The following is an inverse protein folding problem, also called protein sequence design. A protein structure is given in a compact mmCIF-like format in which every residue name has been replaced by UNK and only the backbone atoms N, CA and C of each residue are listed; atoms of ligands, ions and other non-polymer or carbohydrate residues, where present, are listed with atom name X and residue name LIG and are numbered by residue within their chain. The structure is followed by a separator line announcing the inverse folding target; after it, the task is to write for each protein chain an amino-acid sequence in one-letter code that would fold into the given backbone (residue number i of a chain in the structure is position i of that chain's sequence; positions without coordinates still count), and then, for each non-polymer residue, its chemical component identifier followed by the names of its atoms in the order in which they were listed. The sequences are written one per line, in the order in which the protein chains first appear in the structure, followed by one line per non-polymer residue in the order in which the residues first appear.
data_IF_810044071174
#
_entry.id   IF_810044071174
#
_cell.length_a   1.000
_cell.length_b   1.000
_cell.length_c   1.000
_cell.angle_alpha   90.00
_cell.angle_beta   90.00
_cell.angle_gamma   90.00
#
_symmetry.space_group_name_H-M   'P 1'
#
loop_
_entity.id
_entity.type
_entity.pdbx_description
1 polymer ?
#
# COMPACT_ATOMS: atom_id res chain seq x y z
N UNK A 1 30.07 -10.86 15.61
CA UNK A 1 29.27 -10.38 16.06
C UNK A 1 29.75 -9.11 15.31
N UNK A 2 28.58 -8.45 14.58
CA UNK A 2 28.62 -7.51 13.58
C UNK A 2 29.37 -5.99 14.52
N UNK A 3 30.44 -5.48 14.33
CA UNK A 3 30.85 -4.27 14.52
C UNK A 3 29.82 -3.58 14.68
N UNK A 4 29.77 -2.73 15.74
CA UNK A 4 28.94 -1.61 15.99
C UNK A 4 29.62 -0.23 15.35
N UNK A 5 29.59 -0.08 14.11
CA UNK A 5 30.28 1.35 13.94
C UNK A 5 29.72 2.50 14.50
N UNK A 6 30.21 3.24 15.09
CA UNK A 6 29.64 4.59 15.37
C UNK A 6 28.86 5.34 14.11
N UNK A 7 28.50 6.33 14.44
CA UNK A 7 27.12 6.84 13.39
C UNK A 7 27.97 7.86 13.01
N UNK A 8 28.19 7.92 11.85
CA UNK A 8 28.98 9.85 11.45
C UNK A 8 27.95 10.70 12.04
N UNK A 9 28.93 12.01 12.02
CA UNK A 9 28.05 13.37 12.54
C UNK A 9 27.15 13.38 11.38
N UNK A 10 27.17 13.40 10.34
CA UNK A 10 26.37 13.68 9.11
C UNK A 10 24.58 12.49 9.47
N UNK A 11 25.19 11.52 9.95
CA UNK A 11 23.91 10.48 9.64
C UNK A 11 23.38 10.81 11.58
N UNK A 12 24.11 11.02 12.52
CA UNK A 12 23.49 11.63 13.58
C UNK A 12 22.47 13.27 13.71
N UNK A 13 23.19 13.77 12.42
CA UNK A 13 22.10 15.35 12.04
C UNK A 13 21.27 14.63 11.45
N UNK A 14 21.25 13.42 10.56
CA UNK A 14 19.88 13.43 9.62
C UNK A 14 18.74 12.53 10.73
N UNK A 15 18.99 12.01 11.01
CA UNK A 15 18.35 11.19 12.47
C UNK A 15 17.95 12.57 13.57
N UNK A 16 18.65 13.70 13.96
CA UNK A 16 17.72 14.55 14.41
C UNK A 16 16.81 15.14 14.06
N UNK A 17 16.53 15.20 12.35
CA UNK A 17 16.20 15.84 11.54
C UNK A 17 14.99 15.35 11.56
N UNK A 18 14.78 14.00 11.12
CA UNK A 18 14.01 13.31 10.63
C UNK A 18 12.85 12.95 12.37
N UNK A 19 13.71 12.82 13.67
CA UNK A 19 12.90 12.41 14.88
C UNK A 19 12.38 13.74 15.10
N UNK A 20 12.74 15.16 15.00
CA UNK A 20 12.10 16.52 14.91
C UNK A 20 10.95 16.57 14.02
N UNK A 21 11.21 16.54 12.98
CA UNK A 21 9.99 16.60 12.00
C UNK A 21 8.56 15.31 12.45
N UNK A 22 9.70 14.02 13.01
CA UNK A 22 7.98 12.72 13.42
C UNK A 22 7.04 13.85 14.78
N UNK A 23 8.25 14.43 15.40
CA UNK A 23 8.00 14.72 16.98
C UNK A 23 7.26 16.08 16.71
N UNK A 24 6.99 17.13 15.72
CA UNK A 24 6.38 17.85 15.26
C UNK A 24 5.09 17.09 14.58
N UNK A 25 5.04 16.16 13.98
CA UNK A 25 3.91 15.83 13.09
C UNK A 25 3.49 16.09 11.99
N UNK A 26 4.87 16.34 11.11
CA UNK A 26 5.21 17.26 9.71
C UNK A 26 4.92 15.48 8.47
N UNK A 27 3.80 14.64 9.06
CA UNK A 27 3.68 13.79 7.82
C UNK A 27 2.70 13.99 7.11
N UNK A 28 2.82 14.08 5.63
CA UNK A 28 2.14 14.28 4.85
C UNK A 28 1.70 12.76 4.20
N UNK A 29 0.43 12.63 3.57
CA UNK A 29 -0.03 11.62 2.65
C UNK A 29 0.12 11.97 1.45
N UNK A 30 0.28 11.42 0.46
CA UNK A 30 0.26 10.99 -0.75
C UNK A 30 -0.61 10.15 -1.49
N UNK A 31 -1.30 10.35 -2.25
CA UNK A 31 -2.57 9.39 -2.89
C UNK A 31 -1.85 8.76 -3.85
N UNK A 32 -1.40 7.61 -4.37
CA UNK A 32 -1.66 7.09 -5.70
C UNK A 32 -3.09 5.93 -6.12
N UNK A 33 -3.39 6.77 -7.52
CA UNK A 33 -4.14 5.45 -7.76
C UNK A 33 -4.01 3.91 -8.38
N UNK A 34 -4.81 3.22 -8.12
CA UNK A 34 -5.38 2.00 -8.77
C UNK A 34 -6.11 1.62 -9.48
N UNK A 35 -6.15 1.28 -10.68
CA UNK A 35 -6.98 1.35 -11.44
C UNK A 35 -8.10 0.33 -12.27
N UNK A 36 -8.49 0.11 -12.67
CA UNK A 36 -9.24 -1.24 -13.32
C UNK A 36 -9.17 -1.46 -14.22
N UNK A 37 -8.11 -2.63 -15.63
CA UNK A 37 -8.03 -2.51 -16.66
C UNK A 37 -9.24 -3.29 -17.27
N UNK A 38 -9.59 -3.02 -18.24
CA UNK A 38 -9.37 -2.06 -19.28
C UNK A 38 -9.31 -0.89 -18.96
N UNK A 39 -10.89 -0.79 -18.35
CA UNK A 39 -11.36 0.61 -18.31
C UNK A 39 -10.94 2.03 -17.64
N UNK A 40 -9.60 1.80 -17.34
CA UNK A 40 -8.64 2.79 -15.81
C UNK A 40 -9.88 3.41 -15.46
N UNK A 41 -11.00 2.76 -14.71
CA UNK A 41 -11.71 3.67 -13.47
C UNK A 41 -10.96 3.18 -11.92
N UNK A 42 -11.11 4.11 -11.35
CA UNK A 42 -10.39 4.10 -9.86
C UNK A 42 -10.66 3.65 -8.85
N UNK A 43 -10.62 2.66 -8.47
CA UNK A 43 -10.43 1.50 -7.42
C UNK A 43 -10.18 2.01 -6.07
N UNK A 44 -9.39 2.25 -5.79
CA UNK A 44 -8.27 2.08 -4.76
C UNK A 44 -6.94 3.35 -5.08
N UNK A 45 -7.20 4.38 -3.69
CA UNK A 45 -5.87 4.99 -3.56
C UNK A 45 -4.77 4.23 -2.49
N UNK A 46 -3.48 4.23 -2.82
CA UNK A 46 -2.88 3.82 -1.98
C UNK A 46 -2.20 5.25 -1.08
N UNK A 47 -2.22 5.15 0.21
CA UNK A 47 -1.67 6.19 1.08
C UNK A 47 -0.47 5.79 1.12
N UNK A 48 0.53 7.54 0.51
CA UNK A 48 1.90 7.21 0.35
C UNK A 48 2.48 8.12 1.76
N UNK A 49 3.34 7.86 2.48
CA UNK A 49 3.64 8.90 3.78
C UNK A 49 4.76 9.49 2.79
N UNK A 50 5.17 11.07 3.51
CA UNK A 50 6.17 11.78 3.51
C UNK A 50 6.32 12.59 4.45
N UNK A 51 7.42 12.26 4.94
CA UNK A 51 8.04 13.43 6.16
C UNK A 51 9.18 14.55 5.26
N UNK A 52 7.86 15.71 5.54
CA UNK A 52 8.65 17.31 5.27
C UNK A 52 9.33 17.76 6.96
N UNK A 53 10.64 17.64 6.21
CA UNK A 53 11.67 18.54 7.50
C UNK A 53 11.10 19.77 7.48
N UNK A 54 12.26 20.16 8.72
CA UNK A 54 12.06 21.98 9.42
C UNK A 54 12.16 22.86 8.00
N UNK A 55 13.60 22.73 6.94
CA UNK A 55 14.10 23.00 6.12
C UNK A 55 13.01 23.46 4.61
N UNK A 56 12.13 22.60 4.75
CA UNK A 56 10.63 22.28 3.63
C UNK A 56 11.36 20.62 2.83
N UNK A 57 12.49 20.14 2.66
CA UNK A 57 12.81 18.67 2.39
C UNK A 57 11.68 18.04 2.49
N UNK A 58 11.01 17.14 1.64
CA UNK A 58 10.35 16.41 1.69
C UNK A 58 10.98 14.96 1.56
N UNK A 59 11.32 13.89 2.08
CA UNK A 59 11.44 12.67 2.30
C UNK A 59 10.31 11.83 2.18
N UNK A 60 11.09 10.72 1.28
CA UNK A 60 10.27 9.97 1.04
C UNK A 60 10.52 8.26 2.25
N UNK A 61 9.79 7.65 2.47
CA UNK A 61 9.58 6.19 2.98
C UNK A 61 10.93 5.36 3.62
N UNK A 62 11.43 5.41 2.37
CA UNK A 62 13.23 5.18 2.22
C UNK A 62 14.00 5.67 2.95
N UNK A 63 14.00 7.15 2.74
CA UNK A 63 14.78 7.44 3.74
C UNK A 63 14.75 8.28 5.07
N UNK A 64 13.03 7.70 5.55
CA UNK A 64 13.09 8.01 6.87
C UNK A 64 12.63 6.77 7.62
N UNK A 65 11.62 6.13 6.98
CA UNK A 65 11.72 4.78 7.69
C UNK A 65 12.58 3.91 8.62
N UNK A 66 13.46 3.78 8.28
CA UNK A 66 14.82 2.97 8.52
C UNK A 66 15.26 3.66 10.17
N UNK A 67 15.55 5.31 9.96
CA UNK A 67 15.67 5.83 11.28
C UNK A 67 14.17 5.79 12.59
N UNK A 68 13.25 5.61 11.93
CA UNK A 68 12.19 5.70 12.95
C UNK A 68 12.13 3.93 13.49
N UNK A 69 12.24 3.23 12.58
CA UNK A 69 12.46 1.58 13.16
C UNK A 69 13.57 1.24 14.18
N UNK A 70 14.96 2.04 13.80
CA UNK A 70 15.73 2.19 14.45
C UNK A 70 15.57 3.14 16.06
N UNK A 71 14.89 3.85 15.83
CA UNK A 71 14.13 4.64 17.32
C UNK A 71 13.08 3.98 18.13
N UNK A 72 12.40 2.92 17.60
CA UNK A 72 11.29 2.07 17.72
C UNK A 72 9.98 2.90 17.90
N UNK A 73 9.73 3.72 16.97
CA UNK A 73 8.93 4.64 16.33
C UNK A 73 7.88 4.48 15.39
N UNK A 74 8.02 3.32 14.27
CA UNK A 74 7.31 2.23 14.08
C UNK A 74 5.96 2.29 14.02
N UNK A 75 5.52 1.93 15.15
CA UNK A 75 4.17 1.79 15.76
C UNK A 75 3.59 2.75 15.41
N UNK A 76 3.65 4.30 16.21
CA UNK A 76 3.05 5.63 16.40
C UNK A 76 3.27 5.69 15.35
N UNK A 77 4.18 5.63 14.20
CA UNK A 77 3.99 6.73 12.71
C UNK A 77 2.91 5.89 11.94
N UNK A 78 2.67 4.47 11.59
CA UNK A 78 1.72 3.60 11.22
C UNK A 78 0.07 3.75 11.69
N UNK A 79 0.18 3.97 12.93
CA UNK A 79 -1.35 4.74 13.88
C UNK A 79 -1.14 5.82 13.21
N UNK A 80 -0.53 6.93 13.39
CA UNK A 80 -0.96 8.42 12.42
C UNK A 80 -1.04 8.57 11.28
N UNK A 81 -0.57 7.45 10.00
CA UNK A 81 -0.88 7.14 8.82
C UNK A 81 -2.09 6.46 8.79
N UNK A 82 -2.27 5.94 9.63
CA UNK A 82 -4.03 4.81 9.42
C UNK A 82 -4.62 6.33 9.80
N UNK A 83 -4.79 7.11 11.22
CA UNK A 83 -5.75 7.94 11.49
C UNK A 83 -5.85 9.13 10.12
N UNK A 84 -5.47 9.03 9.54
CA UNK A 84 -4.78 10.26 8.66
C UNK A 84 -6.06 10.01 6.96
N UNK A 85 -5.55 8.48 7.16
CA UNK A 85 -6.23 7.07 6.11
C UNK A 85 -7.65 7.71 6.22
N UNK A 86 -7.90 7.33 7.77
CA UNK A 86 -9.18 7.35 7.93
C UNK A 86 -10.19 8.50 7.45
N UNK A 87 -9.10 9.75 7.68
CA UNK A 87 -9.86 11.15 7.54
C UNK A 87 -10.18 11.21 5.97
N UNK A 88 -9.45 10.96 4.79
CA UNK A 88 -9.45 10.63 3.69
C UNK A 88 -10.30 9.84 3.39
N UNK A 89 -10.77 8.69 3.98
CA UNK A 89 -11.65 7.45 3.33
C UNK A 89 -13.07 8.44 3.53
N UNK A 90 -13.31 8.55 5.10
CA UNK A 90 -14.50 9.79 5.53
C UNK A 90 -14.82 10.38 4.35
N UNK A 91 -13.67 11.76 3.60
CA UNK A 91 -14.01 12.40 2.62
C UNK A 91 -14.71 11.54 1.60
N UNK A 92 -13.54 10.45 0.72
CA UNK A 92 -14.24 9.84 -0.13
C UNK A 92 -15.48 9.35 -0.45
N UNK A 93 -16.04 8.64 0.95
CA UNK A 93 -17.21 8.15 1.38
C UNK A 93 -18.37 9.34 0.89
N UNK A 94 -18.27 10.34 2.25
CA UNK A 94 -19.09 11.77 1.67
C UNK A 94 -19.23 12.30 0.68
N UNK A 95 -18.16 11.99 -0.43
CA UNK A 95 -18.03 12.15 -2.27
C UNK A 95 -19.28 11.40 -2.44
N UNK A 96 -19.51 10.18 -2.40
CA UNK A 96 -19.96 9.37 -3.01
C UNK A 96 -19.28 8.24 -3.18
N UNK A 97 -17.67 8.37 -3.50
CA UNK A 97 -16.94 7.96 -3.75
C UNK A 97 -16.70 6.11 -3.92
N UNK A 98 -16.87 5.14 -4.71
CA UNK A 98 -16.49 4.21 -3.88
C UNK A 98 -15.44 3.50 -3.71
N UNK A 99 -14.39 4.45 -4.15
CA UNK A 99 -12.97 3.93 -3.92
C UNK A 99 -12.44 3.71 -2.68
N UNK A 100 -11.26 2.73 -2.48
CA UNK A 100 -10.96 2.56 -0.99
C UNK A 100 -9.38 2.81 -1.03
N UNK A 101 -9.08 2.95 0.38
CA UNK A 101 -7.89 3.42 1.17
C UNK A 101 -6.93 2.69 1.47
N UNK A 102 -5.49 2.01 0.58
CA UNK A 102 -4.98 1.49 1.04
C UNK A 102 -3.96 2.32 2.18
N UNK A 103 -3.24 1.07 3.51
CA UNK A 103 -2.31 1.90 4.05
C UNK A 103 -1.44 0.50 4.82
N UNK A 104 0.11 1.17 3.94
CA UNK A 104 0.94 0.65 4.42
C UNK A 104 1.26 -0.03 6.07
N UNK A 105 1.58 -1.03 6.42
CA UNK A 105 2.19 -1.11 7.57
C UNK A 105 3.51 -1.71 7.43
N UNK A 106 4.30 -1.01 8.58
CA UNK A 106 5.97 -1.22 8.94
C UNK A 106 6.20 -2.96 8.96
N UNK A 107 7.04 -3.60 8.91
CA UNK A 107 7.11 -5.09 9.17
C UNK A 107 7.52 -5.15 10.82
N UNK A 108 8.48 -3.64 11.47
CA UNK A 108 8.52 -3.10 12.63
C UNK A 108 6.64 -3.64 13.69
N UNK A 109 6.09 -3.29 13.13
CA UNK A 109 5.03 -2.69 13.35
C UNK A 109 3.97 -4.04 13.38
N UNK A 110 4.58 -4.83 12.45
CA UNK A 110 2.88 -6.18 12.34
C UNK A 110 3.74 -6.96 13.56
N UNK A 111 5.07 -6.75 13.37
CA UNK A 111 6.04 -7.88 14.34
C UNK A 111 5.61 -7.94 15.81
N UNK A 112 4.58 -6.99 15.85
CA UNK A 112 4.15 -6.50 17.43
C UNK A 112 2.45 -6.81 17.72
N UNK A 113 2.39 -7.82 18.35
CA UNK A 113 0.72 -8.48 18.21
C UNK A 113 -0.04 -7.52 18.67
N UNK A 114 0.64 -7.01 20.21
CA UNK A 114 -0.08 -5.65 20.72
C UNK A 114 -0.47 -4.78 19.64
N UNK A 115 0.44 -4.06 18.69
CA UNK A 115 -0.09 -3.46 17.89
C UNK A 115 -1.45 -3.47 16.73
N UNK A 116 -0.98 -4.38 16.32
CA UNK A 116 -2.53 -5.52 15.78
C UNK A 116 -3.51 -5.42 16.17
N UNK A 117 -3.72 -5.67 17.27
CA UNK A 117 -4.98 -5.70 18.19
C UNK A 117 -4.80 -4.63 18.63
N UNK A 118 -4.55 -3.08 18.54
CA UNK A 118 -4.89 -1.95 19.17
C UNK A 118 -5.46 -1.40 17.55
N UNK A 119 -5.32 -1.78 16.54
CA UNK A 119 -5.77 -1.37 15.09
C UNK A 119 -7.49 -1.71 15.26
N UNK A 120 -7.44 -2.93 15.59
CA UNK A 120 -9.20 -3.24 15.96
C UNK A 120 -10.23 -2.33 16.67
N UNK A 121 -9.64 -1.51 17.68
CA UNK A 121 -9.80 -0.62 18.62
C UNK A 121 -9.97 0.61 18.22
N UNK A 122 -8.83 0.74 17.44
CA UNK A 122 -8.84 2.02 16.62
C UNK A 122 -10.20 1.97 15.15
N UNK A 123 -10.45 0.57 14.64
CA UNK A 123 -11.00 0.70 13.43
C UNK A 123 -12.79 0.06 14.22
N UNK A 124 -13.00 0.05 15.07
CA UNK A 124 -14.16 0.05 16.01
C UNK A 124 -14.67 1.47 16.04
N UNK A 125 -14.08 2.85 15.96
CA UNK A 125 -14.32 4.00 16.52
C UNK A 125 -14.75 4.78 15.36
N UNK A 126 -15.02 3.83 13.80
CA UNK A 126 -15.76 4.34 12.56
C UNK A 126 -16.10 3.24 11.74
N UNK A 127 -17.07 2.52 12.33
CA UNK A 127 -17.68 1.52 11.38
C UNK A 127 -17.97 1.88 10.01
N UNK A 128 -18.53 2.92 9.58
CA UNK A 128 -18.89 3.18 8.55
C UNK A 128 -17.46 3.42 7.59
N UNK A 129 -16.42 2.80 8.06
CA UNK A 129 -15.40 2.92 7.24
C UNK A 129 -14.74 1.34 7.27
N UNK A 130 -15.76 0.47 7.77
CA UNK A 130 -15.15 -0.95 7.54
C UNK A 130 -15.53 -1.11 5.71
N UNK A 131 -14.56 -2.22 5.66
CA UNK A 131 -14.50 -2.14 3.82
C UNK A 131 -13.97 -0.85 3.25
N UNK A 132 -13.33 0.40 4.10
CA UNK A 132 -12.94 1.72 3.39
C UNK A 132 -11.79 1.71 3.23
N UNK A 133 -10.90 0.79 3.84
CA UNK A 133 -9.32 0.94 4.52
C UNK A 133 -8.99 -0.52 4.14
N UNK A 134 -7.88 -0.88 3.44
CA UNK A 134 -7.04 -2.52 3.10
C UNK A 134 -5.21 -1.78 3.91
N UNK A 135 -5.64 -2.78 4.85
CA UNK A 135 -4.02 -2.91 5.15
C UNK A 135 -2.67 -3.58 4.68
N UNK A 136 -1.84 -2.89 3.96
CA UNK A 136 -1.05 -3.65 3.42
C UNK A 136 0.08 -4.19 3.90
N UNK A 137 0.55 -5.25 3.96
CA UNK A 137 1.86 -5.67 4.48
C UNK A 137 2.46 -6.41 3.58
N UNK A 138 4.15 -6.34 3.36
CA UNK A 138 5.02 -6.80 2.65
C UNK A 138 5.19 -8.30 2.60
N UNK A 139 5.66 -8.94 1.59
CA UNK A 139 5.13 -10.60 1.59
C UNK A 139 6.20 -11.22 2.70
N UNK A 140 7.28 -10.70 3.09
CA UNK A 140 8.15 -11.48 4.08
C UNK A 140 7.07 -11.05 5.30
N UNK A 141 6.26 -10.47 5.78
CA UNK A 141 5.17 -10.44 7.52
C UNK A 141 4.58 -11.17 7.13
N UNK A 142 4.09 -11.14 5.88
CA UNK A 142 2.60 -12.78 5.37
C UNK A 142 3.88 -13.97 5.88
N UNK A 143 4.63 -14.17 5.73
CA UNK A 143 4.92 -15.75 5.50
C UNK A 143 6.12 -15.93 7.31
N UNK A 144 6.19 -14.89 7.76
CA UNK A 144 6.94 -15.24 9.06
C UNK A 144 5.69 -14.97 10.43
N UNK A 145 4.35 -15.25 9.91
CA UNK A 145 3.46 -14.89 10.91
C UNK A 145 2.81 -16.25 11.92
N UNK A 146 3.49 -16.10 13.31
CA UNK A 146 3.05 -16.89 14.13
C UNK A 146 1.71 -16.81 14.90
N UNK A 147 1.22 -17.26 15.67
CA UNK A 147 -0.07 -17.83 15.92
C UNK A 147 -0.59 -16.66 16.41
N UNK A 148 0.12 -16.00 17.36
CA UNK A 148 -0.54 -14.52 17.96
C UNK A 148 -0.44 -12.92 16.83
N UNK A 149 -0.21 -13.65 15.84
CA UNK A 149 -0.41 -12.59 14.79
C UNK A 149 -1.58 -13.02 14.39
N UNK A 150 -1.71 -14.99 13.81
CA UNK A 150 -2.62 -14.90 13.16
C UNK A 150 -3.91 -14.71 13.77
N UNK A 151 -3.61 -14.75 14.93
CA UNK A 151 -5.60 -14.58 16.16
C UNK A 151 -5.44 -12.89 15.83
N UNK A 152 -4.46 -12.11 16.17
CA UNK A 152 -4.86 -10.66 15.87
C UNK A 152 -5.29 -10.06 14.47
N UNK A 153 -4.70 -10.97 13.30
CA UNK A 153 -5.65 -10.69 11.60
C UNK A 153 -6.82 -11.23 11.78
N UNK A 154 -6.92 -12.33 12.41
CA UNK A 154 -8.17 -13.13 12.39
C UNK A 154 -9.75 -11.98 12.86
N UNK A 155 -9.19 -11.33 14.32
CA UNK A 155 -10.02 -10.55 14.73
C UNK A 155 -10.58 -9.15 13.94
N UNK A 156 -8.97 -8.56 13.15
CA UNK A 156 -9.45 -7.65 12.03
C UNK A 156 -10.29 -8.20 10.99
N UNK A 157 -9.93 -9.16 10.14
CA UNK A 157 -10.54 -10.16 9.31
C UNK A 157 -12.49 -10.24 9.56
N UNK A 158 -12.42 -10.21 10.58
CA UNK A 158 -13.62 -10.87 11.33
C UNK A 158 -14.84 -9.47 11.38
N UNK A 159 -13.94 -8.05 11.56
CA UNK A 159 -14.31 -6.63 11.56
C UNK A 159 -14.21 -6.59 10.24
N UNK A 160 -14.37 -6.99 9.09
CA UNK A 160 -14.48 -6.72 7.74
C UNK A 160 -13.72 -5.87 7.27
N UNK A 161 -12.13 -5.89 7.90
CA UNK A 161 -10.99 -5.32 7.23
C UNK A 161 -10.05 -5.91 6.53
N UNK A 162 -10.27 -5.92 5.00
CA UNK A 162 -9.19 -6.46 3.71
C UNK A 162 -7.72 -5.90 3.83
N UNK A 163 -7.41 -7.31 3.73
CA UNK A 163 -5.76 -7.25 3.38
C UNK A 163 -5.55 -7.02 2.22
N UNK A 164 -4.35 -6.65 1.80
CA UNK A 164 -3.19 -6.68 0.57
C UNK A 164 -1.89 -7.11 1.05
N UNK A 165 -1.18 -8.42 0.18
CA UNK A 165 -0.43 -8.59 0.02
C UNK A 165 0.72 -7.55 -0.49
N UNK A 166 1.86 -7.06 -0.19
CA UNK A 166 2.73 -6.26 -1.14
C UNK A 166 4.17 -6.40 -1.49
N UNK A 167 4.73 -6.06 -1.87
CA UNK A 167 5.99 -6.44 -2.58
C UNK A 167 6.22 -7.87 -2.39
N UNK A 168 5.27 -8.35 -3.00
CA UNK A 168 5.88 -10.28 -3.67
C UNK A 168 6.67 -9.77 -4.78
N UNK A 169 7.63 -10.74 -4.58
CA UNK A 169 8.87 -11.59 -5.40
C UNK A 169 9.04 -12.32 -5.86
N UNK A 170 8.06 -12.84 -5.95
CA UNK A 170 7.89 -14.36 -6.16
C UNK A 170 5.83 -15.08 -6.54
N UNK A 171 5.70 -15.99 -7.02
CA UNK A 171 4.53 -16.21 -7.55
C UNK A 171 4.06 -17.73 -6.62
N UNK A 172 5.08 -17.76 -5.66
CA UNK A 172 4.77 -19.43 -4.48
C UNK A 172 4.16 -18.88 -3.69
N UNK A 173 2.33 -19.14 -4.48
CA UNK A 173 1.29 -19.15 -2.73
C UNK A 173 0.41 -19.76 -3.21
N UNK A 174 -0.02 -20.48 -2.14
CA UNK A 174 -1.30 -20.55 -2.35
C UNK A 174 -2.32 -19.95 -2.45
N UNK A 175 -3.54 -19.91 -3.20
CA UNK A 175 -4.62 -18.87 -2.66
C UNK A 175 -5.81 -18.42 -2.05
N UNK A 176 -5.92 -20.09 -1.32
CA UNK A 176 -6.63 -20.93 -0.75
C UNK A 176 -6.47 -20.07 0.73
N UNK A 177 -5.14 -20.68 0.97
CA UNK A 177 -4.34 -20.10 2.58
C UNK A 177 -4.12 -18.20 2.52
N UNK A 178 -3.89 -17.90 1.34
CA UNK A 178 -4.12 -16.51 1.10
C UNK A 178 -5.62 -16.09 1.69
N UNK A 179 -7.00 -16.68 0.61
CA UNK A 179 -8.08 -16.04 0.85
C UNK A 179 -8.52 -16.12 2.96
N UNK A 180 -8.12 -17.47 3.17
CA UNK A 180 -8.18 -17.56 5.21
C UNK A 180 -7.51 -16.54 5.67
N UNK A 181 -6.51 -16.41 5.04
CA UNK A 181 -6.07 -15.12 6.37
C UNK A 181 -7.05 -13.72 5.74
N UNK A 182 -7.60 -13.37 5.27
CA UNK A 182 -8.37 -12.38 4.86
C UNK A 182 -7.59 -11.42 3.65
N UNK A 183 -6.99 -11.94 2.95
CA UNK A 183 -6.30 -11.17 1.90
C UNK A 183 -6.82 -11.22 0.69
N UNK A 184 -7.33 -9.99 0.23
CA UNK A 184 -8.07 -9.37 -0.86
C UNK A 184 -7.53 -8.99 -2.07
N UNK A 185 -6.32 -8.04 -1.65
CA UNK A 185 -5.32 -7.81 -3.02
C UNK A 185 -3.89 -8.24 -3.02
N UNK A 186 -3.18 -8.64 -3.87
CA UNK A 186 -2.12 -8.57 -4.16
C UNK A 186 -1.36 -8.47 -5.23
N UNK A 187 -0.33 -7.81 -4.60
CA UNK A 187 0.47 -6.65 -5.78
C UNK A 187 1.37 -7.31 -6.34
N UNK A 188 1.83 -7.37 -7.64
CA UNK A 188 3.06 -7.41 -7.95
C UNK A 188 3.69 -6.68 -8.94
N UNK A 189 4.96 -6.82 -9.23
CA UNK A 189 5.81 -5.71 -10.16
C UNK A 189 5.17 -5.64 -11.51
N UNK A 190 4.93 -5.49 -12.49
CA UNK A 190 4.32 -5.64 -14.03
C UNK A 190 5.64 -6.48 -14.93
N UNK A 191 6.54 -5.90 -14.72
CA UNK A 191 7.86 -6.74 -15.33
C UNK A 191 7.86 -7.85 -14.55
N UNK A 192 7.70 -8.25 -13.85
CA UNK A 192 7.55 -9.62 -13.52
C UNK A 192 6.54 -10.72 -13.55
N UNK A 193 5.33 -10.11 -14.09
CA UNK A 193 4.43 -10.77 -14.37
C UNK A 193 5.07 -10.80 -16.28
N UNK A 194 5.14 -9.87 -17.00
CA UNK A 194 5.11 -9.95 -18.15
C UNK A 194 6.71 -10.45 -18.51
N UNK A 195 7.95 -10.46 -17.69
CA UNK A 195 8.66 -12.11 -17.96
C UNK A 195 8.28 -13.16 -17.51
N UNK A 196 7.46 -13.47 -16.68
CA UNK A 196 7.04 -14.95 -16.20
C UNK A 196 5.97 -15.15 -17.25
N UNK A 197 5.17 -14.45 -18.41
CA UNK A 197 4.12 -14.56 -19.39
C UNK A 197 4.92 -15.02 -20.49
N UNK A 198 6.21 -14.64 -21.01
CA UNK A 198 7.03 -14.81 -22.39
C UNK A 198 8.29 -15.85 -21.96
N UNK A 199 8.25 -16.05 -20.41
CA UNK A 199 8.88 -17.24 -20.17
C UNK A 199 8.43 -18.83 -20.41
N UNK A 200 6.71 -18.70 -19.92
CA UNK A 200 5.60 -19.51 -20.53
C UNK A 200 5.56 -19.92 -22.18
N UNK A 201 5.49 -19.00 -22.75
CA UNK A 201 5.25 -18.86 -24.13
C UNK A 201 6.46 -18.76 -24.95
N UNK A 202 7.80 -19.57 -24.40
CA UNK A 202 9.40 -19.27 -24.81
C UNK A 202 10.19 -20.98 -24.27
N UNK A 203 9.61 -21.60 -25.21
CA UNK A 203 10.57 -23.16 -25.15
C UNK A 203 11.29 -23.43 -23.84
N UNK A 204 11.09 -23.11 -22.84
CA UNK A 204 11.82 -23.91 -21.00
C UNK A 204 10.06 -24.13 -20.62
N UNK A 205 9.68 -25.33 -21.07
CA UNK A 205 8.33 -25.65 -20.40
C UNK A 205 8.95 -26.88 -18.81
N UNK A 206 9.42 -25.45 -17.63
CA UNK A 206 9.23 -25.61 -16.26
C UNK A 206 8.05 -26.25 -15.68
N UNK A 207 7.85 -26.58 -14.56
CA UNK A 207 6.80 -26.52 -13.66
C UNK A 207 6.16 -25.06 -13.27
N UNK A 208 6.39 -23.73 -14.22
CA UNK A 208 6.73 -22.37 -13.37
C UNK A 208 4.87 -21.98 -14.30
N UNK A 209 4.26 -21.55 -13.55
CA UNK A 209 3.06 -21.57 -13.07
C UNK A 209 2.78 -19.92 -13.97
N UNK A 210 1.70 -20.29 -14.73
CA UNK A 210 1.26 -19.39 -16.03
C UNK A 210 0.42 -18.32 -14.89
N UNK A 211 0.94 -16.80 -15.30
CA UNK A 211 0.66 -15.64 -15.06
C UNK A 211 -1.35 -15.41 -14.62
N UNK A 212 -1.09 -16.18 -15.94
CA UNK A 212 -3.34 -16.24 -16.23
C UNK A 212 -3.50 -17.01 -15.40
N UNK A 213 -3.24 -17.97 -15.46
CA UNK A 213 -3.68 -19.05 -14.55
C UNK A 213 -3.56 -18.67 -12.94
N UNK A 214 -2.53 -17.96 -12.78
CA UNK A 214 -2.46 -17.62 -11.18
C UNK A 214 -3.43 -16.88 -11.19
N UNK A 215 -3.50 -15.55 -11.68
CA UNK A 215 -4.58 -14.49 -11.60
C UNK A 215 -6.00 -15.54 -11.94
N UNK A 216 -6.22 -16.51 -12.64
CA UNK A 216 -7.49 -16.78 -12.53
C UNK A 216 -7.89 -17.78 -11.02
N UNK A 217 -6.87 -17.92 -10.76
CA UNK A 217 -6.72 -19.12 -9.48
C UNK A 217 -6.77 -17.80 -8.69
N UNK A 218 -6.29 -17.21 -7.87
CA UNK A 218 -6.75 -15.53 -7.22
C UNK A 218 -8.15 -15.04 -7.30
N UNK A 219 -8.48 -15.12 -8.49
CA UNK A 219 -10.03 -14.46 -8.58
C UNK A 219 -11.08 -15.35 -8.21
N UNK A 220 -10.94 -16.96 -8.65
CA UNK A 220 -11.74 -17.60 -7.56
C UNK A 220 -11.50 -17.39 -6.06
N UNK A 221 -10.65 -17.17 -5.47
CA UNK A 221 -10.21 -17.27 -3.92
C UNK A 221 -10.90 -15.55 -3.74
N UNK A 222 -11.37 -14.63 -4.64
CA UNK A 222 -11.99 -13.52 -4.13
C UNK A 222 -10.80 -12.19 -4.03
N UNK A 223 -9.51 -12.77 -4.41
CA UNK A 223 -8.18 -12.04 -4.50
C UNK A 223 -7.99 -11.15 -5.79
N UNK A 224 -7.93 -10.04 -5.67
CA UNK A 224 -7.69 -9.20 -7.03
C UNK A 224 -5.98 -8.73 -7.15
N UNK A 225 -5.45 -9.24 -8.29
CA UNK A 225 -4.52 -8.66 -8.63
C UNK A 225 -3.85 -7.62 -8.79
N UNK A 226 -2.97 -6.87 -8.63
CA UNK A 226 -2.36 -5.30 -9.01
C UNK A 226 -1.02 -5.61 -9.77
N UNK A 227 -1.12 -4.89 -10.84
CA UNK A 227 -0.01 -4.83 -11.18
C UNK A 227 0.40 -3.58 -10.83
N UNK A 228 1.60 -3.64 -10.20
CA UNK A 228 2.40 -2.29 -10.18
C UNK A 228 3.44 -2.03 -10.84
N UNK A 229 4.16 -0.66 -10.96
CA UNK A 229 5.08 -0.14 -11.57
C UNK A 229 4.81 -0.18 -13.04
N UNK A 230 3.44 -0.16 -13.51
CA UNK A 230 3.35 0.30 -14.98
C UNK A 230 3.59 1.31 -15.57
N UNK A 231 4.88 1.70 -15.54
CA UNK A 231 5.37 2.96 -15.98
C UNK A 231 5.08 3.34 -17.23
N UNK A 232 5.40 2.07 -18.35
CA UNK A 232 5.61 2.59 -19.94
C UNK A 232 4.06 1.93 -20.73
N UNK A 233 3.58 2.41 -21.52
CA UNK A 233 1.80 2.47 -22.25
C UNK A 233 1.91 1.14 -22.83
N UNK A 234 3.12 0.58 -23.25
CA UNK A 234 2.70 -0.82 -24.05
C UNK A 234 2.87 -2.00 -23.21
N UNK A 235 3.11 -1.79 -21.78
CA UNK A 235 2.51 -2.36 -20.63
C UNK A 235 1.21 -2.77 -20.43
N UNK A 236 0.39 -1.81 -20.97
CA UNK A 236 -1.00 -2.31 -20.45
C UNK A 236 -2.05 -3.15 -21.39
N UNK A 237 -1.53 -3.59 -22.33
CA UNK A 237 -2.30 -4.21 -23.66
C UNK A 237 -1.85 -5.56 -23.18
N UNK A 238 -0.33 -5.83 -22.10
CA UNK A 238 0.08 -7.44 -22.11
C UNK A 238 -0.79 -7.49 -20.74
N UNK A 239 -1.33 -6.34 -20.05
CA UNK A 239 -1.52 -6.83 -18.52
C UNK A 239 -2.84 -7.24 -18.78
N UNK A 240 -3.53 -6.79 -19.46
CA UNK A 240 -5.08 -7.03 -20.16
C UNK A 240 -4.62 -8.69 -20.83
N UNK A 241 -4.13 -8.78 -21.42
CA UNK A 241 -4.13 -10.32 -22.16
C UNK A 241 -4.06 -11.26 -21.20
N UNK A 242 -3.03 -10.79 -20.60
CA UNK A 242 -3.01 -11.89 -18.91
C UNK A 242 -3.89 -12.07 -18.14
N UNK A 243 -5.04 -10.93 -18.15
CA UNK A 243 -6.10 -11.06 -17.33
C UNK A 243 -5.89 -9.91 -15.94
N UNK A 244 -5.14 -9.27 -16.00
CA UNK A 244 -4.74 -8.39 -14.48
C UNK A 244 -5.74 -7.03 -14.55
N UNK A 245 -6.64 -7.57 -13.39
CA UNK A 245 -7.62 -6.79 -13.10
C UNK A 245 -7.78 -4.88 -12.86
N UNK A 246 -6.79 -5.06 -12.13
CA UNK A 246 -5.91 -4.10 -11.37
C UNK A 246 -4.60 -3.08 -11.73
N UNK A 247 -4.22 -1.73 -11.72
CA UNK A 247 -2.71 -1.25 -12.44
C UNK A 247 -2.53 -0.32 -11.40
N UNK A 248 -1.51 -0.41 -11.42
CA UNK A 248 -0.74 1.54 -10.95
C UNK A 248 0.43 1.30 -11.44
N UNK A 249 0.69 2.80 -11.55
CA UNK A 249 1.48 3.11 -12.18
C UNK A 249 1.87 4.52 -12.80
N UNK A 250 3.19 5.01 -13.14
CA UNK A 250 3.07 6.72 -13.57
C UNK A 250 2.54 6.47 -15.41
N UNK A 251 2.01 5.46 -15.77
CA UNK A 251 1.31 5.80 -16.98
C UNK A 251 -0.22 6.31 -16.67
N UNK A 252 -0.55 5.84 -15.58
CA UNK A 252 -2.07 6.29 -15.27
C UNK A 252 -1.99 7.43 -13.91
N UNK A 253 -1.04 7.86 -13.25
CA UNK A 253 -0.74 9.03 -12.04
C UNK A 253 0.42 8.60 -11.06
N UNK A 254 1.50 9.35 -11.02
CA UNK A 254 1.95 9.17 -9.93
C UNK A 254 1.28 9.35 -8.66
N UNK A 255 2.26 9.49 -7.54
CA UNK A 255 1.64 9.86 -5.71
C UNK A 255 1.30 11.44 -6.25
N UNK A 256 -0.17 11.87 -5.64
CA UNK A 256 0.11 13.21 -4.98
C UNK A 256 -0.33 13.58 -3.84
N UNK A 257 0.06 14.57 -3.58
CA UNK A 257 -0.60 15.20 -1.91
C UNK A 257 -1.54 15.71 -2.01
N UNK A 258 -2.54 15.19 -0.59
CA UNK A 258 -3.80 15.39 -0.08
C UNK A 258 -4.21 16.71 0.15
N UNK A 259 -4.82 17.08 -0.10
CA UNK A 259 -5.25 19.05 0.57
C UNK A 259 -5.72 18.36 2.32
N UNK A 260 -4.82 19.83 2.61
CA UNK A 260 -5.21 19.83 4.28
C UNK A 260 -6.58 19.30 4.38
N UNK A 261 -7.25 19.90 4.12
CA UNK A 261 -8.93 19.62 4.61
C UNK A 261 -9.47 18.23 4.70
N UNK A 262 -8.63 17.26 3.40
CA UNK A 262 -9.20 16.25 3.32
C UNK A 262 -8.59 15.51 4.42
N UNK A 263 -7.17 15.58 4.85
CA UNK A 263 -6.18 14.93 5.34
C UNK A 263 -6.68 15.26 7.12
N UNK A 264 -7.68 15.96 7.21
CA UNK A 264 -8.53 16.58 8.65
C UNK A 264 -7.28 17.32 9.22
N UNK A 265 -6.21 18.21 8.51
CA UNK A 265 -4.93 19.14 9.05
C UNK A 265 -5.83 20.69 9.16
N UNK A 266 -5.54 22.06 10.04
CA UNK A 266 -6.37 22.95 9.65
C UNK A 266 -5.77 23.49 8.69
N UNK A 267 -6.85 24.28 7.47
CA UNK A 267 -6.46 24.69 6.41
C UNK A 267 -5.52 25.69 5.82
N UNK A 268 -4.66 25.33 4.95
CA UNK A 268 -3.73 25.90 4.59
C UNK A 268 -4.29 26.22 3.12
N UNK A 269 -4.35 27.52 1.96
CA UNK A 269 -4.98 27.37 0.88
C UNK A 269 -4.23 26.78 -0.21
N UNK A 270 -4.13 25.77 -0.57
CA UNK A 270 -3.74 24.97 -1.98
C UNK A 270 -4.25 24.14 -2.78
N UNK A 271 -4.00 23.88 -4.02
CA UNK A 271 -4.92 23.66 -5.05
C UNK A 271 -5.15 21.92 -5.95
N UNK A 272 -5.15 21.53 -4.72
CA UNK A 272 -5.43 20.00 -5.58
C UNK A 272 -6.69 19.22 -4.95
N UNK A 273 -7.95 18.88 -5.82
CA UNK A 273 -8.54 18.22 -4.83
C UNK A 273 -8.78 16.94 -6.06
N UNK A 274 -9.46 15.89 -5.36
CA UNK A 274 -9.61 14.56 -6.25
C UNK A 274 -10.35 14.40 -7.42
N UNK A 275 -10.08 15.36 -7.76
CA UNK A 275 -11.24 16.34 -9.11
C UNK A 275 -10.38 16.18 -9.96
N UNK A 276 -9.13 16.31 -9.93
CA UNK A 276 -7.96 16.62 -10.28
C UNK A 276 -7.08 15.43 -10.90
N UNK A 277 -8.45 14.10 -11.75
CA UNK A 277 -7.36 13.31 -12.32
C UNK A 277 -7.36 13.43 -13.52
N UNK A 278 -5.67 12.87 -14.04
CA UNK A 278 -5.03 13.43 -15.35
C UNK A 278 -5.94 13.02 -16.33
N UNK A 279 -5.46 13.88 -17.13
CA UNK A 279 -6.40 13.88 -18.57
C UNK A 279 -6.57 12.76 -19.24
N UNK A 280 -5.54 11.90 -18.87
CA UNK A 280 -5.61 10.23 -19.77
C UNK A 280 -6.42 9.89 -19.14
N UNK A 281 -7.50 10.22 -17.86
CA UNK A 281 -8.58 9.02 -17.40
C UNK A 281 -9.65 9.81 -18.07
N UNK A 282 -9.90 11.14 -18.60
CA UNK A 282 -11.16 11.55 -19.04
C UNK A 282 -11.22 10.86 -20.82
N UNK A 283 -10.31 10.38 -21.18
CA UNK A 283 -10.47 10.30 -22.66
C UNK A 283 -11.15 8.89 -22.54
N UNK A 284 -11.50 8.33 -22.10
CA UNK A 284 -11.80 6.51 -22.18
C UNK A 284 -13.39 6.48 -21.35
N UNK A 285 -14.10 7.48 -21.82
CA UNK A 285 -15.82 7.52 -21.46
C UNK A 285 -16.49 7.29 -22.59
#
# INVERSE_FOLDING_TARGET
LPSMRNPSAEEVSRMRLVTQAFEADRIELHLQPVVSLPHTKIRFYEALARLRLADGTLLGPGEFLPLLEASGRASDFDRRVLIRSMAIARHLVARGSEAIVGVNLTAHSIAEPGFLWSLAGLLDTSPDLLGKIVLEMPQHSWRHLDADHRAALAILRERGVPFSLDRATDLRFDPVALADLGIRFMKLPADLMIEAAEQADGRYAGPELDVRDFASALRRQGIRLIAERVDEGDMVPVLCDLGVPLAQGFVFAGPRPVKPEVAGEPMAPQPFGLEDAPTLLRRAG
#
